data_IF_887825257064
#
_entry.id   IF_887825257064
#
_cell.length_a   1.000
_cell.length_b   1.000
_cell.length_c   1.000
_cell.angle_alpha   90.00
_cell.angle_beta   90.00
_cell.angle_gamma   90.00
#
_symmetry.space_group_name_H-M   'P 1'
#
loop_
_entity.id
_entity.type
_entity.pdbx_description
1 polymer ?
#
# COMPACT_ATOMS: atom_id res chain seq x y z
N UNK A 1 -5.50 30.59 -39.18
CA UNK A 1 -4.64 30.44 -38.88
C UNK A 1 -3.85 31.33 -37.34
N UNK A 2 -4.91 31.97 -36.89
CA UNK A 2 -4.59 32.99 -35.95
C UNK A 2 -4.98 32.21 -34.47
N UNK A 3 -5.96 31.34 -34.46
CA UNK A 3 -6.53 30.69 -33.36
C UNK A 3 -5.32 30.06 -32.38
N UNK A 4 -4.22 29.26 -33.58
CA UNK A 4 -3.86 28.20 -32.40
C UNK A 4 -2.66 28.66 -31.31
N UNK A 5 -2.32 30.37 -31.81
CA UNK A 5 -1.38 30.89 -31.20
C UNK A 5 -1.68 31.46 -29.87
N UNK A 6 -3.10 31.96 -29.51
CA UNK A 6 -3.38 32.08 -28.31
C UNK A 6 -3.94 30.63 -27.40
N UNK A 7 -3.94 29.49 -27.94
CA UNK A 7 -4.30 28.72 -27.25
C UNK A 7 -2.30 27.79 -26.68
N UNK A 8 -1.48 28.65 -27.00
CA UNK A 8 -0.22 27.90 -26.59
C UNK A 8 0.48 29.30 -25.67
N UNK A 9 0.12 30.00 -25.72
CA UNK A 9 0.56 31.52 -24.99
C UNK A 9 0.47 31.81 -23.42
N UNK A 10 0.19 30.53 -22.98
CA UNK A 10 -0.02 30.74 -21.39
C UNK A 10 0.85 29.21 -20.60
N UNK A 11 1.32 28.70 -21.03
CA UNK A 11 2.08 28.12 -20.37
C UNK A 11 4.12 28.28 -20.60
N UNK A 12 3.83 29.62 -19.73
CA UNK A 12 5.06 30.24 -19.43
C UNK A 12 5.02 30.36 -17.86
N UNK A 13 5.25 29.09 -17.58
CA UNK A 13 5.41 29.16 -16.05
C UNK A 13 6.96 29.68 -15.87
N UNK A 14 6.78 31.06 -15.22
CA UNK A 14 7.96 31.44 -14.82
C UNK A 14 9.03 30.43 -13.92
N UNK A 15 10.18 30.20 -14.40
CA UNK A 15 11.03 29.13 -13.55
C UNK A 15 11.33 30.14 -12.62
N UNK A 16 10.60 29.12 -11.20
CA UNK A 16 10.86 28.98 -10.09
C UNK A 16 12.37 28.41 -10.44
N UNK A 17 13.34 29.36 -9.71
CA UNK A 17 14.80 28.23 -9.43
C UNK A 17 14.35 27.12 -8.54
N UNK A 18 14.72 25.83 -8.43
CA UNK A 18 14.37 24.72 -7.73
C UNK A 18 14.54 25.56 -6.28
N UNK A 19 13.14 25.20 -5.42
CA UNK A 19 13.29 25.62 -4.04
C UNK A 19 15.00 25.13 -3.83
N UNK A 20 16.10 26.24 -2.77
CA UNK A 20 17.39 25.43 -2.17
C UNK A 20 16.58 24.47 -1.57
N UNK A 21 17.13 23.10 -1.49
CA UNK A 21 17.25 22.35 -0.57
C UNK A 21 17.88 22.34 1.04
N UNK A 22 17.37 22.83 2.02
CA UNK A 22 18.20 22.86 3.24
C UNK A 22 18.41 21.20 3.97
N UNK A 23 20.21 20.98 3.99
CA UNK A 23 20.48 19.65 4.41
C UNK A 23 20.90 19.89 5.65
N UNK A 24 20.11 19.07 6.57
CA UNK A 24 20.76 18.96 7.96
C UNK A 24 21.31 17.58 8.26
N UNK A 25 22.40 17.27 8.83
CA UNK A 25 22.95 16.06 9.22
C UNK A 25 22.17 15.92 10.27
N UNK A 26 21.57 14.78 11.01
CA UNK A 26 20.94 14.21 11.57
C UNK A 26 21.45 13.14 12.42
N UNK A 27 22.21 12.57 11.79
CA UNK A 27 23.22 10.95 12.74
C UNK A 27 24.11 11.30 11.71
N UNK A 28 25.53 11.08 12.25
CA UNK A 28 26.84 10.10 11.48
C UNK A 28 26.31 9.78 10.01
N UNK A 29 26.28 10.12 9.00
CA UNK A 29 26.00 9.41 7.60
C UNK A 29 25.05 9.70 7.34
N UNK A 30 23.80 10.33 8.05
CA UNK A 30 22.69 10.59 7.68
C UNK A 30 22.01 11.77 7.45
N UNK A 31 21.38 12.26 6.20
CA UNK A 31 21.30 14.32 6.21
C UNK A 31 20.28 14.09 5.46
N UNK A 32 19.28 14.90 6.20
CA UNK A 32 17.94 14.94 5.38
C UNK A 32 17.09 16.60 4.82
N UNK A 33 17.37 16.31 4.01
CA UNK A 33 16.56 17.19 3.09
C UNK A 33 15.50 18.58 3.06
N UNK A 34 15.66 19.06 3.16
CA UNK A 34 14.01 19.72 3.54
C UNK A 34 13.77 20.49 2.27
N UNK A 35 12.62 20.19 1.94
CA UNK A 35 12.46 21.01 0.26
C UNK A 35 10.90 21.53 0.69
N UNK A 36 10.73 23.00 0.65
CA UNK A 36 9.06 23.74 0.06
C UNK A 36 9.17 23.58 -1.63
N UNK A 37 7.30 23.42 -1.39
CA UNK A 37 7.25 22.95 -2.93
C UNK A 37 5.70 22.97 -2.74
N UNK A 38 4.74 23.20 -4.04
CA UNK A 38 3.34 23.15 -4.13
C UNK A 38 3.00 21.91 -4.68
N UNK A 39 2.25 21.04 -3.89
CA UNK A 39 1.61 19.39 -4.47
C UNK A 39 0.17 20.33 -5.37
N UNK A 40 -0.07 19.83 -6.34
CA UNK A 40 -1.53 19.98 -6.94
C UNK A 40 -2.24 18.84 -6.40
N UNK A 41 -3.55 19.26 -5.57
CA UNK A 41 -4.46 18.78 -5.26
C UNK A 41 -5.91 19.14 -6.14
N UNK A 42 -7.26 18.40 -6.00
CA UNK A 42 -8.11 18.61 -6.16
C UNK A 42 -8.79 19.90 -5.59
N UNK A 43 -8.13 20.17 -5.34
CA UNK A 43 -8.75 21.28 -4.45
C UNK A 43 -7.81 22.52 -4.64
N UNK A 44 -6.77 22.42 -5.36
CA UNK A 44 -6.06 23.40 -6.02
C UNK A 44 -4.78 23.14 -5.16
N UNK A 45 -3.92 23.71 -5.34
CA UNK A 45 -2.25 23.45 -5.37
C UNK A 45 -2.39 23.71 -3.87
N UNK A 46 -1.25 22.63 -2.92
CA UNK A 46 -1.40 22.77 -1.35
C UNK A 46 0.24 23.24 -1.25
N UNK A 47 0.49 24.33 -0.55
CA UNK A 47 2.42 24.52 -0.15
C UNK A 47 2.42 23.25 1.09
N UNK A 48 3.21 22.56 0.18
CA UNK A 48 3.98 21.69 1.70
C UNK A 48 5.77 21.69 1.87
N UNK A 49 6.08 21.61 2.79
CA UNK A 49 7.40 21.07 2.91
C UNK A 49 7.26 19.12 3.18
N UNK A 50 8.63 18.95 2.43
CA UNK A 50 9.04 17.69 1.95
C UNK A 50 10.13 17.30 2.53
N UNK A 51 10.78 16.30 3.92
CA UNK A 51 11.98 15.82 4.17
C UNK A 51 12.30 14.69 3.69
N UNK A 52 13.79 14.53 2.99
CA UNK A 52 13.92 13.57 2.72
C UNK A 52 15.15 12.90 2.80
N UNK A 53 15.19 11.98 3.68
CA UNK A 53 16.48 11.22 3.90
C UNK A 53 17.33 10.91 2.79
N UNK A 54 18.63 10.75 2.99
CA UNK A 54 20.09 10.47 2.93
C UNK A 54 21.09 9.59 3.17
N UNK A 55 21.25 8.60 3.12
CA UNK A 55 22.28 7.78 3.76
C UNK A 55 21.71 6.08 4.51
N UNK A 56 20.23 6.09 4.42
CA UNK A 56 19.49 5.17 5.04
C UNK A 56 19.70 3.29 4.38
N UNK A 57 19.57 4.11 3.25
CA UNK A 57 20.30 2.73 1.97
C UNK A 57 21.38 1.98 2.13
N UNK A 58 22.78 3.00 2.73
CA UNK A 58 23.50 2.48 3.41
C UNK A 58 23.51 1.55 4.27
N UNK A 59 22.52 1.48 5.00
CA UNK A 59 22.11 0.58 5.83
C UNK A 59 21.22 -0.50 5.70
N UNK A 60 20.98 -1.14 4.60
CA UNK A 60 19.83 -1.72 3.89
C UNK A 60 18.50 -1.10 4.40
N UNK A 61 18.15 0.14 5.13
CA UNK A 61 17.18 0.48 5.05
C UNK A 61 16.79 1.49 3.45
N UNK A 62 15.32 1.32 3.23
CA UNK A 62 14.63 2.29 1.87
C UNK A 62 14.83 3.76 2.66
N UNK A 63 15.50 4.82 1.87
CA UNK A 63 15.00 6.20 2.39
C UNK A 63 13.56 6.53 2.59
N UNK A 64 13.57 7.35 2.94
CA UNK A 64 12.17 8.00 3.69
C UNK A 64 12.05 9.00 3.22
N UNK A 65 10.49 9.57 3.22
CA UNK A 65 9.76 10.59 2.81
C UNK A 65 8.51 10.97 3.55
N UNK A 66 9.28 12.23 4.21
CA UNK A 66 8.04 12.60 4.92
C UNK A 66 7.51 14.23 4.06
N UNK A 67 6.31 13.98 3.91
CA UNK A 67 5.40 15.43 3.23
C UNK A 67 4.09 16.18 3.59
N UNK A 68 4.29 17.28 4.34
CA UNK A 68 3.42 17.95 5.10
C UNK A 68 2.90 19.27 5.16
N UNK A 69 1.49 19.73 5.11
CA UNK A 69 1.61 21.06 4.74
C UNK A 69 2.36 22.12 5.65
N UNK A 70 2.75 23.34 4.26
CA UNK A 70 4.09 23.66 5.17
C UNK A 70 3.50 25.14 6.64
N UNK A 71 2.05 24.93 6.40
CA UNK A 71 1.95 25.68 8.00
C UNK A 71 2.09 24.91 9.40
N UNK A 72 2.45 23.22 8.72
CA UNK A 72 2.80 22.47 10.39
C UNK A 72 4.29 22.35 10.44
N UNK A 73 5.16 22.71 9.63
CA UNK A 73 6.41 22.24 9.39
C UNK A 73 7.06 23.44 10.29
N UNK A 74 6.85 23.83 11.33
CA UNK A 74 7.81 24.68 12.10
C UNK A 74 8.71 23.94 12.74
N UNK A 75 10.06 24.83 13.90
CA UNK A 75 11.23 24.10 14.14
C UNK A 75 10.97 23.45 15.20
N UNK A 76 10.10 23.16 15.77
CA UNK A 76 10.19 22.29 16.66
C UNK A 76 9.30 21.01 16.17
N UNK A 77 8.71 20.65 15.20
CA UNK A 77 8.02 19.70 15.03
C UNK A 77 9.39 19.20 13.57
N UNK A 78 9.97 19.85 13.41
CA UNK A 78 11.14 19.94 12.18
C UNK A 78 12.26 18.75 13.06
N UNK A 79 12.22 19.80 14.72
CA UNK A 79 13.14 18.96 15.15
C UNK A 79 12.96 17.48 15.85
N UNK A 80 11.72 17.53 16.15
CA UNK A 80 11.00 15.78 16.92
C UNK A 80 11.29 14.58 14.78
N UNK A 81 10.97 15.67 13.93
CA UNK A 81 11.54 14.35 12.49
C UNK A 81 12.65 14.17 12.61
N UNK A 82 13.61 15.19 13.08
CA UNK A 82 15.30 15.04 12.63
C UNK A 82 15.45 14.02 13.52
N UNK A 83 14.92 13.95 14.74
CA UNK A 83 14.71 12.90 15.88
C UNK A 83 14.51 11.41 15.32
N UNK A 84 13.36 11.61 15.19
CA UNK A 84 12.98 10.43 14.29
C UNK A 84 13.64 9.89 13.29
N UNK A 85 14.38 10.60 12.11
CA UNK A 85 15.59 10.18 11.09
C UNK A 85 16.13 9.41 11.84
N UNK A 86 16.92 9.56 12.61
CA UNK A 86 17.97 9.36 13.75
C UNK A 86 17.74 8.40 14.10
N UNK A 87 16.52 8.03 14.63
CA UNK A 87 16.01 6.55 15.75
C UNK A 87 15.96 5.70 14.43
N UNK A 88 15.48 5.67 13.43
CA UNK A 88 15.75 4.76 12.03
C UNK A 88 16.75 4.18 11.60
N UNK A 89 17.50 5.26 11.50
CA UNK A 89 18.83 4.84 11.69
C UNK A 89 19.64 4.02 12.44
N UNK A 90 18.84 4.59 13.79
CA UNK A 90 19.47 3.57 14.66
C UNK A 90 19.23 1.72 14.22
N UNK A 91 17.38 1.84 14.40
CA UNK A 91 17.24 0.65 14.18
C UNK A 91 17.69 -0.14 12.75
N UNK A 92 18.14 0.69 11.71
CA UNK A 92 18.82 0.03 10.61
C UNK A 92 19.93 -0.46 11.04
N UNK A 93 20.51 0.06 11.58
CA UNK A 93 22.08 -0.40 11.70
C UNK A 93 21.63 -1.43 12.59
N UNK A 94 21.03 -1.97 13.17
CA UNK A 94 20.67 -3.15 14.14
C UNK A 94 19.63 -3.91 12.85
N UNK A 95 19.66 -4.06 11.47
CA UNK A 95 19.11 -4.99 10.84
C UNK A 95 17.48 -4.61 11.20
N UNK A 96 16.63 -3.52 11.65
CA UNK A 96 15.78 -3.75 12.05
C UNK A 96 14.90 -2.65 10.83
N UNK A 97 14.36 -2.98 9.84
CA UNK A 97 14.06 -2.41 8.93
C UNK A 97 13.06 -1.91 8.80
N UNK A 98 12.21 -0.93 7.88
CA UNK A 98 10.75 -1.15 7.33
C UNK A 98 10.93 -1.08 6.09
N UNK A 99 9.53 -1.38 5.31
CA UNK A 99 8.69 -1.93 3.88
C UNK A 99 7.83 -1.36 3.94
N UNK A 100 7.13 -1.04 2.58
CA UNK A 100 6.13 -1.13 1.70
C UNK A 100 4.90 -1.77 2.77
N UNK A 101 3.65 -1.67 3.13
CA UNK A 101 2.93 -2.44 3.98
C UNK A 101 3.53 -2.15 5.67
N UNK A 102 4.68 -1.68 5.64
CA UNK A 102 5.08 -1.94 7.40
C UNK A 102 4.63 -0.72 7.82
N UNK A 103 4.75 -0.25 8.75
CA UNK A 103 4.07 0.52 10.31
C UNK A 103 5.05 0.71 10.60
N UNK A 104 5.03 2.04 11.72
CA UNK A 104 5.54 2.56 13.16
C UNK A 104 4.18 2.54 13.92
N UNK A 105 4.26 1.71 14.99
CA UNK A 105 3.28 2.16 15.99
C UNK A 105 4.42 2.91 17.43
N UNK A 106 3.72 4.20 17.38
CA UNK A 106 4.26 5.14 18.42
C UNK A 106 3.16 4.65 19.44
N UNK A 107 4.09 5.18 20.71
CA UNK A 107 3.59 4.98 22.45
C UNK A 107 3.65 6.77 22.24
N UNK A 108 4.00 6.66 23.82
CA UNK A 108 4.02 8.13 24.84
C UNK A 108 4.60 9.03 23.51
N UNK A 109 6.07 8.74 22.99
CA UNK A 109 6.50 10.13 22.00
C UNK A 109 5.93 9.55 20.99
N UNK A 110 5.45 10.63 20.06
CA UNK A 110 4.59 10.52 18.91
C UNK A 110 5.12 11.67 18.18
N UNK A 111 5.23 11.75 16.76
CA UNK A 111 5.47 12.87 16.00
C UNK A 111 3.64 13.49 16.03
N UNK A 112 2.70 12.78 16.15
CA UNK A 112 1.63 13.63 16.49
C UNK A 112 0.89 12.85 17.42
N UNK A 113 -0.06 13.46 18.38
CA UNK A 113 -0.98 12.73 18.86
C UNK A 113 -1.80 11.96 18.72
N UNK A 114 -2.05 10.37 18.68
CA UNK A 114 -2.77 9.47 18.23
C UNK A 114 -2.52 9.21 17.01
N UNK A 115 -2.00 9.04 16.41
CA UNK A 115 -1.80 8.86 14.69
C UNK A 115 0.28 8.13 15.09
N UNK A 116 0.58 6.86 14.19
CA UNK A 116 1.19 5.99 13.48
C UNK A 116 1.51 6.18 12.33
N UNK A 117 2.48 5.85 11.64
CA UNK A 117 3.02 5.62 10.33
C UNK A 117 2.97 4.25 9.76
N UNK A 118 2.41 4.32 8.57
CA UNK A 118 1.95 3.80 7.16
C UNK A 118 3.24 3.72 6.60
N UNK A 119 3.85 3.22 5.68
CA UNK A 119 5.07 2.89 4.93
C UNK A 119 4.57 2.69 3.46
N UNK A 120 4.54 3.46 2.97
CA UNK A 120 3.74 3.18 1.19
C UNK A 120 5.04 3.60 0.43
N UNK A 121 5.07 2.99 -1.08
CA UNK A 121 5.95 3.30 -1.94
C UNK A 121 6.14 5.16 -2.27
N UNK A 122 6.77 6.03 -2.27
CA UNK A 122 6.92 7.10 -2.61
C UNK A 122 6.96 7.09 -3.86
N UNK A 123 6.29 8.43 -4.33
CA UNK A 123 5.92 8.94 -5.46
C UNK A 123 6.98 10.07 -6.27
N UNK A 124 7.13 10.44 -7.38
CA UNK A 124 8.14 11.44 -7.62
C UNK A 124 7.36 12.78 -6.98
N UNK A 125 8.23 13.69 -6.90
CA UNK A 125 7.71 14.89 -6.16
C UNK A 125 7.98 16.02 -7.09
N UNK A 126 7.25 16.96 -7.76
CA UNK A 126 7.84 18.17 -8.70
C UNK A 126 8.90 18.80 -7.63
N UNK A 127 10.26 19.52 -8.02
CA UNK A 127 10.95 20.19 -7.32
C UNK A 127 11.67 19.65 -5.72
N UNK A 128 10.99 18.44 -6.07
CA UNK A 128 12.01 17.50 -4.52
C UNK A 128 12.64 15.96 -5.15
N UNK A 129 14.08 16.14 -4.42
CA UNK A 129 14.74 14.77 -5.28
C UNK A 129 14.46 13.86 -4.33
N UNK A 130 13.27 13.08 -4.78
CA UNK A 130 13.06 11.60 -4.23
C UNK A 130 13.85 10.87 -4.72
N UNK A 131 14.71 9.73 -3.91
CA UNK A 131 15.16 8.45 -4.14
C UNK A 131 14.58 7.60 -4.73
N UNK A 132 15.11 6.80 -5.51
CA UNK A 132 14.25 5.64 -6.46
C UNK A 132 13.84 4.68 -5.12
N UNK A 133 12.73 3.98 -5.45
CA UNK A 133 12.31 2.55 -4.11
C UNK A 133 12.56 3.46 -2.83
N UNK A 134 12.56 4.82 -2.68
CA UNK A 134 12.03 5.54 -1.08
C UNK A 134 10.53 5.33 -0.76
N UNK A 135 10.54 5.05 0.43
CA UNK A 135 8.67 5.15 1.16
C UNK A 135 8.83 6.44 1.47
N UNK A 136 7.24 6.75 1.36
CA UNK A 136 6.61 7.39 1.86
C UNK A 136 6.27 7.60 3.38
N UNK A 137 6.51 8.31 4.33
CA UNK A 137 5.34 7.48 6.27
C UNK A 137 4.84 9.01 6.09
N UNK A 138 3.29 7.78 5.58
CA UNK A 138 1.89 8.30 5.91
C UNK A 138 1.06 8.19 7.12
N UNK A 139 1.45 9.30 8.25
CA UNK A 139 0.27 9.60 9.45
C UNK A 139 -1.23 8.99 8.77
N UNK A 140 -1.29 7.56 9.98
CA UNK A 140 -2.64 6.98 10.13
C UNK A 140 -3.31 7.20 11.76
N UNK A 141 -4.60 6.80 11.71
CA UNK A 141 -4.89 7.01 13.09
C UNK A 141 -4.56 6.20 13.99
N UNK A 142 -4.83 5.87 15.37
CA UNK A 142 -4.83 4.41 15.83
C UNK A 142 -6.05 3.19 15.20
N UNK A 143 -7.54 3.77 14.69
CA UNK A 143 -8.11 3.01 14.44
C UNK A 143 -7.68 2.67 12.86
N UNK A 144 -7.22 3.52 11.98
CA UNK A 144 -6.77 2.77 10.46
C UNK A 144 -5.39 1.81 10.74
N UNK A 145 -4.87 1.86 11.77
CA UNK A 145 -3.86 0.99 12.22
C UNK A 145 -3.95 0.06 12.66
N UNK A 146 -5.49 -0.37 13.50
CA UNK A 146 -6.16 -1.50 13.75
C UNK A 146 -6.36 -2.21 12.34
N UNK A 147 -6.97 -1.51 11.18
CA UNK A 147 -7.11 -1.84 10.07
C UNK A 147 -6.12 -2.30 9.68
N UNK A 148 -5.04 -1.70 9.47
CA UNK A 148 -3.80 -2.95 8.80
C UNK A 148 -3.69 -3.64 9.41
N UNK A 149 -3.68 -3.60 10.70
CA UNK A 149 -3.19 -5.24 11.27
C UNK A 149 -4.52 -6.21 10.85
N UNK A 150 -5.61 -5.87 11.24
CA UNK A 150 -7.08 -6.78 10.76
C UNK A 150 -6.92 -7.66 9.06
N UNK A 151 -7.05 -6.17 8.29
CA UNK A 151 -7.51 -6.73 6.89
C UNK A 151 -5.95 -6.55 6.02
N UNK A 152 -5.33 -6.18 6.80
CA UNK A 152 -3.57 -5.73 5.50
C UNK A 152 -3.45 -4.54 5.04
N UNK A 153 -2.52 -3.86 4.98
CA UNK A 153 -1.62 -2.57 4.62
C UNK A 153 -2.15 -1.96 3.33
N UNK A 154 -2.84 -2.78 2.35
CA UNK A 154 -3.08 -2.69 0.89
C UNK A 154 -4.48 -2.41 0.83
N UNK A 155 -5.40 -2.79 1.76
CA UNK A 155 -6.95 -2.50 1.80
C UNK A 155 -6.99 -1.18 2.10
N UNK A 156 -6.24 -0.91 3.62
CA UNK A 156 -5.99 0.59 4.17
C UNK A 156 -5.35 1.78 3.08
N UNK A 157 -4.22 0.81 2.13
CA UNK A 157 -4.10 1.72 1.45
C UNK A 157 -4.61 2.78 -0.02
N UNK A 158 -5.60 1.80 -0.45
CA UNK A 158 -6.30 1.66 -1.50
C UNK A 158 -7.70 2.50 -1.10
N UNK A 159 -7.98 2.29 0.21
CA UNK A 159 -8.85 3.21 0.73
C UNK A 159 -9.58 4.39 0.97
N UNK A 160 -7.93 4.54 1.54
CA UNK A 160 -7.21 5.85 1.70
C UNK A 160 -7.09 6.73 0.14
N UNK A 161 -6.68 5.81 -0.88
CA UNK A 161 -6.28 6.11 -2.07
C UNK A 161 -7.88 6.87 -2.78
N UNK A 162 -8.79 5.62 -2.42
CA UNK A 162 -10.17 6.22 -2.52
C UNK A 162 -10.69 7.83 -2.09
N UNK A 163 -10.03 7.76 -0.86
CA UNK A 163 -10.87 9.06 0.22
C UNK A 163 -10.26 10.11 0.11
N UNK A 164 -8.73 10.01 -1.04
CA UNK A 164 -8.19 11.48 -1.42
C UNK A 164 -8.17 11.49 -3.20
N UNK A 165 -8.63 10.26 -3.75
CA UNK A 165 -9.36 10.12 -5.14
C UNK A 165 -7.41 10.80 -5.79
N UNK A 166 -6.85 9.56 -5.25
CA UNK A 166 -5.47 9.33 -5.54
C UNK A 166 -5.11 8.06 -5.20
N UNK A 167 -4.07 7.67 -6.66
CA UNK A 167 -3.91 6.48 -6.84
C UNK A 167 -2.30 5.90 -6.53
N UNK A 168 -1.68 5.18 -6.12
CA UNK A 168 -2.59 4.11 -4.92
C UNK A 168 -3.15 4.45 -3.71
N UNK A 169 -2.39 4.97 -3.37
CA UNK A 169 -2.61 6.17 -1.75
C UNK A 169 -1.88 7.22 -1.95
N UNK A 170 -2.50 7.57 -1.03
CA UNK A 170 -1.82 9.39 -0.60
C UNK A 170 -0.54 9.04 -0.32
N UNK A 171 0.47 10.16 -0.86
CA UNK A 171 1.89 9.79 -0.25
C UNK A 171 2.36 10.88 1.00
N UNK A 172 1.22 11.95 1.05
CA UNK A 172 1.38 12.90 2.28
C UNK A 172 0.46 13.03 3.44
N UNK A 173 0.72 13.85 3.77
CA UNK A 173 0.04 13.94 5.41
C UNK A 173 -1.20 15.26 4.84
N UNK A 174 -2.69 15.08 5.29
CA UNK A 174 -3.70 16.14 5.10
C UNK A 174 -4.25 15.62 6.83
N UNK A 175 -4.19 17.07 7.03
CA UNK A 175 -4.64 16.99 8.59
C UNK A 175 -6.30 16.86 8.50
N UNK A 176 -6.74 17.72 7.30
CA UNK A 176 -7.95 17.77 7.46
C UNK A 176 -8.98 16.43 6.90
N UNK A 177 -8.00 15.16 6.58
CA UNK A 177 -8.67 13.64 6.16
C UNK A 177 -9.16 13.33 7.58
N UNK A 178 -10.64 13.37 7.02
CA UNK A 178 -11.28 12.12 8.14
C UNK A 178 -10.67 10.51 8.26
N UNK A 179 -10.75 10.34 9.60
CA UNK A 179 -10.34 8.53 9.49
C UNK A 179 -11.16 7.90 8.75
N UNK A 180 -10.73 6.82 8.16
CA UNK A 180 -11.54 5.40 8.05
C UNK A 180 -12.67 5.60 8.65
N UNK A 181 -13.94 5.01 8.30
CA UNK A 181 -14.80 3.94 9.08
C UNK A 181 -14.22 2.71 9.96
N UNK A 182 -13.60 3.01 11.00
CA UNK A 182 -13.35 1.58 10.97
C UNK A 182 -14.02 0.70 12.06
N UNK A 183 -14.86 1.41 12.74
CA UNK A 183 -15.95 0.83 13.47
C UNK A 183 -16.55 -0.21 12.44
N UNK A 184 -17.28 0.55 11.61
CA UNK A 184 -18.17 -0.12 10.68
C UNK A 184 -17.46 -1.41 9.62
N UNK A 185 -15.94 -0.47 9.45
CA UNK A 185 -15.77 -1.76 8.45
C UNK A 185 -15.14 -3.05 9.21
N UNK A 186 -14.96 -2.83 10.62
CA UNK A 186 -14.64 -3.96 11.46
C UNK A 186 -16.35 -4.91 11.59
N UNK A 187 -17.30 -4.25 11.99
CA UNK A 187 -18.48 -4.82 11.74
C UNK A 187 -18.83 -5.91 10.39
N UNK A 188 -18.52 -4.64 9.33
CA UNK A 188 -19.28 -5.44 8.03
C UNK A 188 -18.08 -6.36 7.32
N UNK A 189 -17.03 -6.53 7.55
CA UNK A 189 -16.18 -6.83 6.65
C UNK A 189 -15.80 -8.73 7.19
N UNK A 190 -16.14 -9.43 6.40
CA UNK A 190 -16.24 -10.71 5.89
C UNK A 190 -14.94 -11.61 6.88
N UNK A 191 -13.35 -10.45 6.83
CA UNK A 191 -12.42 -10.64 7.10
C UNK A 191 -11.84 -10.73 8.68
N UNK A 192 -13.07 -9.75 9.15
CA UNK A 192 -12.86 -10.10 10.69
C UNK A 192 -13.33 -10.86 11.31
N UNK A 193 -14.30 -12.34 10.05
CA UNK A 193 -14.44 -13.72 11.11
C UNK A 193 -13.50 -14.77 9.98
N UNK A 194 -12.58 -14.67 9.80
CA UNK A 194 -11.89 -15.32 9.13
C UNK A 194 -10.34 -15.70 9.95
N UNK A 195 -9.76 -16.42 9.78
CA UNK A 195 -7.76 -16.52 10.02
C UNK A 195 -7.06 -16.11 9.20
N UNK A 196 -6.52 -15.25 9.20
CA UNK A 196 -5.32 -14.70 7.91
C UNK A 196 -4.07 -14.16 8.16
N UNK A 197 -3.30 -14.79 6.84
CA UNK A 197 -1.95 -14.74 6.89
C UNK A 197 -1.43 -13.49 5.95
N UNK A 198 -0.44 -12.55 6.75
CA UNK A 198 0.30 -11.84 5.61
C UNK A 198 1.22 -12.16 4.72
N UNK A 199 1.06 -11.69 4.12
CA UNK A 199 1.48 -12.45 3.12
C UNK A 199 2.58 -10.79 1.85
N UNK A 200 3.34 -10.38 2.69
CA UNK A 200 3.35 -8.67 2.28
C UNK A 200 4.04 -8.54 0.64
N UNK A 201 4.71 -9.78 0.50
CA UNK A 201 5.75 -9.73 -0.43
C UNK A 201 4.52 -10.50 -1.67
N UNK A 202 3.36 -11.13 -1.86
CA UNK A 202 2.59 -11.37 -2.39
C UNK A 202 1.81 -11.04 -3.16
N UNK A 203 1.36 -11.28 -4.46
CA UNK A 203 0.16 -10.22 -4.75
C UNK A 203 -0.60 -10.92 -5.44
N UNK A 204 -2.39 -10.51 -5.76
CA UNK A 204 -3.07 -11.01 -6.15
C UNK A 204 -3.82 -10.05 -7.29
N UNK A 205 -3.73 -10.77 -8.96
CA UNK A 205 -4.46 -9.76 -9.36
C UNK A 205 -5.34 -10.23 -10.45
N UNK A 206 -6.23 -9.53 -10.89
CA UNK A 206 -7.23 -9.70 -12.22
C UNK A 206 -6.34 -9.49 -13.54
N UNK A 207 -6.51 -10.77 -14.20
CA UNK A 207 -5.68 -10.17 -15.53
C UNK A 207 -7.07 -11.41 -16.60
N UNK A 208 -7.68 -10.05 -16.98
CA UNK A 208 -9.18 -10.69 -17.99
C UNK A 208 -9.61 -12.07 -17.17
N UNK A 209 -9.59 -13.00 -17.28
CA UNK A 209 -9.98 -14.46 -16.94
C UNK A 209 -8.98 -14.43 -15.99
N UNK A 210 -7.93 -14.67 -15.65
CA UNK A 210 -7.00 -15.12 -14.87
C UNK A 210 -7.18 -14.32 -13.40
N UNK A 211 -7.11 -15.07 -12.45
CA UNK A 211 -6.58 -14.55 -11.13
C UNK A 211 -5.63 -14.88 -10.91
N UNK A 212 -4.14 -14.06 -10.42
CA UNK A 212 -2.95 -14.76 -10.48
C UNK A 212 -2.49 -14.14 -9.18
N UNK A 213 -2.33 -15.50 -8.47
CA UNK A 213 -1.34 -14.95 -6.87
C UNK A 213 -0.32 -15.57 -7.32
N UNK A 214 0.44 -14.46 -7.55
CA UNK A 214 2.48 -14.23 -7.44
C UNK A 214 2.51 -13.89 -6.09
N UNK A 215 3.65 -15.17 -5.83
CA UNK A 215 4.25 -15.85 -4.33
C UNK A 215 6.02 -15.54 -4.61
N UNK A 216 6.50 -14.88 -3.92
CA UNK A 216 8.00 -14.52 -3.42
C UNK A 216 8.72 -15.74 -3.32
N UNK A 217 9.84 -16.70 -3.81
CA UNK A 217 10.33 -17.41 -3.19
C UNK A 217 10.70 -17.20 -1.66
N UNK A 218 10.68 -18.18 -0.74
CA UNK A 218 10.61 -18.44 0.49
C UNK A 218 9.50 -18.09 1.13
N UNK A 219 8.74 -18.10 0.64
CA UNK A 219 6.92 -17.84 1.03
C UNK A 219 6.34 -19.19 1.45
N UNK A 220 7.18 -20.30 0.97
CA UNK A 220 6.24 -21.65 1.50
C UNK A 220 6.45 -21.67 2.67
N UNK A 221 7.81 -21.44 3.52
CA UNK A 221 8.33 -21.98 4.68
C UNK A 221 6.39 -21.35 5.87
N UNK A 222 6.95 -20.16 5.05
CA UNK A 222 5.15 -18.89 5.86
C UNK A 222 4.12 -19.67 5.86
N UNK A 223 4.11 -20.16 4.68
CA UNK A 223 2.72 -21.03 4.16
C UNK A 223 2.61 -22.03 5.19
N UNK A 224 3.86 -22.92 5.23
CA UNK A 224 3.73 -24.22 5.69
C UNK A 224 3.72 -24.12 7.22
N UNK A 225 3.96 -23.26 7.81
CA UNK A 225 3.67 -22.63 9.18
C UNK A 225 2.16 -22.83 9.30
N UNK A 226 1.72 -21.33 8.80
CA UNK A 226 0.50 -21.06 8.39
C UNK A 226 -0.97 -21.89 8.12
N UNK A 227 -0.58 -23.28 7.73
CA UNK A 227 -1.44 -24.63 7.17
C UNK A 227 -1.17 -25.75 8.00
N UNK A 228 -0.01 -25.60 8.91
CA UNK A 228 0.41 -26.79 10.35
C UNK A 228 -0.90 -26.06 11.86
N UNK A 229 -1.11 -24.58 11.61
CA UNK A 229 -1.89 -23.94 12.32
C UNK A 229 -3.35 -24.03 12.38
N UNK A 230 -3.46 -23.88 10.77
CA UNK A 230 -5.26 -23.72 10.23
C UNK A 230 -5.84 -25.32 10.41
N UNK A 231 -7.29 -25.69 10.94
CA UNK A 231 -7.42 -26.43 10.87
C UNK A 231 -7.92 -26.69 9.35
N UNK A 232 -8.13 -27.99 8.95
CA UNK A 232 -7.60 -28.46 7.25
C UNK A 232 -9.42 -27.97 6.68
N UNK A 233 -10.49 -27.78 7.20
CA UNK A 233 -11.52 -27.37 6.76
C UNK A 233 -12.15 -25.92 6.09
N UNK A 234 -11.06 -25.01 7.55
CA UNK A 234 -11.27 -23.81 7.76
C UNK A 234 -10.76 -22.64 6.33
N UNK A 235 -12.13 -21.60 6.64
CA UNK A 235 -11.67 -20.94 5.34
C UNK A 235 -10.43 -20.03 5.83
N UNK A 236 -9.82 -19.38 4.98
CA UNK A 236 -8.27 -18.24 5.45
C UNK A 236 -8.21 -17.66 4.43
N UNK A 237 -7.68 -16.26 4.76
CA UNK A 237 -7.59 -15.38 3.65
C UNK A 237 -5.56 -15.14 3.79
N UNK A 238 -5.19 -15.06 2.46
CA UNK A 238 -3.93 -13.99 2.16
C UNK A 238 -3.99 -12.81 2.16
N UNK A 239 -3.52 -12.02 2.90
CA UNK A 239 -3.39 -10.72 2.55
C UNK A 239 -2.23 -10.34 1.93
N UNK A 240 -2.39 -9.87 1.17
CA UNK A 240 -1.32 -9.74 -0.01
C UNK A 240 -0.35 -7.98 -0.10
N UNK A 241 0.14 -7.81 -0.93
CA UNK A 241 0.64 -6.28 -0.89
C UNK A 241 0.47 -5.55 -2.06
N UNK A 242 0.64 -3.72 -1.97
CA UNK A 242 0.67 -3.47 -3.35
C UNK A 242 1.47 -4.15 -4.25
N UNK A 243 0.82 -4.18 -6.12
CA UNK A 243 1.80 -4.47 -7.05
C UNK A 243 2.22 -3.49 -8.07
N UNK A 244 3.34 -3.36 -7.86
CA UNK A 244 3.64 -1.91 -8.71
C UNK A 244 3.33 -2.33 -10.32
N UNK A 245 3.11 -3.40 -10.76
CA UNK A 245 2.02 -3.55 -11.77
C UNK A 245 1.08 -3.43 -11.95
N UNK A 246 0.29 -2.87 -11.16
CA UNK A 246 -0.94 -2.91 -11.25
C UNK A 246 -1.47 -1.69 -11.92
N UNK A 247 -2.72 -1.58 -12.73
CA UNK A 247 -3.01 -0.23 -12.97
C UNK A 247 -4.71 0.40 -12.52
N UNK A 248 -4.86 -0.67 -11.63
CA UNK A 248 -6.25 -0.42 -10.94
C UNK A 248 -6.38 -1.50 -9.23
N UNK A 249 -6.94 -0.67 -8.53
CA UNK A 249 -7.56 -1.74 -7.30
C UNK A 249 -8.22 -1.66 -7.05
N UNK A 250 -9.03 -2.89 -6.65
CA UNK A 250 -10.02 -2.92 -5.85
C UNK A 250 -10.27 -2.19 -4.72
N UNK A 251 -11.59 -1.34 -4.36
CA UNK A 251 -11.53 -0.73 -3.42
C UNK A 251 -13.16 -1.15 -2.51
N UNK A 252 -13.09 -1.31 -1.09
CA UNK A 252 -14.76 -1.61 -0.25
C UNK A 252 -14.63 -1.04 0.68
N UNK A 253 -16.36 -0.41 0.71
CA UNK A 253 -16.57 0.06 2.23
C UNK A 253 -17.88 -0.54 2.28
N UNK A 254 -18.06 -0.44 3.51
CA UNK A 254 -18.84 -0.81 4.19
C UNK A 254 -20.53 -0.44 3.50
N UNK A 255 -21.82 -1.45 3.66
CA UNK A 255 -22.61 -1.25 2.60
C UNK A 255 -22.56 -0.66 0.94
N UNK A 256 -21.71 -0.99 0.37
CA UNK A 256 -21.30 -0.59 -0.62
C UNK A 256 -21.88 -2.51 -1.77
N UNK A 257 -22.58 -2.17 -2.70
CA UNK A 257 -23.13 -2.79 -3.38
C UNK A 257 -22.51 -3.68 -5.00
N UNK A 258 -22.00 -2.77 -5.67
CA UNK A 258 -21.32 -3.22 -6.80
C UNK A 258 -19.85 -2.49 -6.05
N UNK A 259 -18.93 -3.76 -7.24
CA UNK A 259 -17.20 -3.21 -7.04
C UNK A 259 -16.52 -1.93 -7.48
N UNK A 260 -15.80 -1.52 -6.82
CA UNK A 260 -15.66 -0.25 -7.25
C UNK A 260 -13.83 -0.61 -7.24
N UNK A 261 -13.30 0.55 -8.51
CA UNK A 261 -11.56 0.34 -8.30
C UNK A 261 -11.44 1.86 -8.29
N UNK A 262 -10.48 2.14 -8.36
CA UNK A 262 -9.56 3.12 -8.22
C UNK A 262 -8.43 2.76 -9.12
N UNK A 263 -7.98 4.10 -10.10
CA UNK A 263 -7.42 3.54 -11.24
C UNK A 263 -6.03 5.24 -11.01
N UNK A 264 -5.13 5.04 -12.10
CA UNK A 264 -4.44 6.10 -12.52
C UNK A 264 -5.18 7.36 -12.88
N UNK A 265 -4.74 8.66 -12.97
CA UNK A 265 -5.45 10.14 -13.09
C UNK A 265 -5.36 9.53 -14.88
N UNK A 266 -6.91 9.79 -15.72
CA UNK A 266 -7.14 9.41 -17.44
C UNK A 266 -6.76 8.01 -17.55
N UNK A 267 -6.65 6.92 -16.56
CA UNK A 267 -7.07 5.36 -17.47
C UNK A 267 -8.61 5.15 -16.49
N UNK A 268 -9.24 4.87 -17.78
CA UNK A 268 -10.35 4.21 -18.26
C UNK A 268 -10.29 2.85 -18.56
N UNK A 269 -9.11 2.53 -19.04
CA UNK A 269 -9.44 0.81 -19.10
C UNK A 269 -8.11 0.22 -18.07
N UNK A 270 -8.66 -0.44 -16.84
CA UNK A 270 -7.64 -1.48 -16.14
C UNK A 270 -7.58 -2.86 -16.92
N UNK A 271 -6.08 -3.28 -17.11
CA UNK A 271 -5.76 -4.69 -17.52
C UNK A 271 -5.43 -5.39 -16.20
N UNK A 272 -5.02 -5.23 -15.61
CA UNK A 272 -4.51 -5.25 -14.05
C UNK A 272 -4.91 -4.72 -13.01
N UNK A 273 -6.30 -5.29 -12.77
CA UNK A 273 -6.88 -5.06 -11.51
C UNK A 273 -6.45 -6.03 -10.12
N UNK A 274 -5.95 -4.65 -9.30
CA UNK A 274 -5.31 -5.62 -7.49
C UNK A 274 -6.31 -5.76 -6.87
N UNK A 275 -6.34 -6.95 -6.03
CA UNK A 275 -7.01 -7.30 -5.46
C UNK A 275 -6.34 -7.58 -3.56
N UNK A 276 -6.52 -7.05 -2.78
CA UNK A 276 -5.88 -6.33 -1.41
C UNK A 276 -5.65 -7.88 -0.84
N UNK A 277 -6.78 -8.84 -1.22
CA UNK A 277 -6.83 -10.29 -0.57
C UNK A 277 -7.05 -11.17 -1.52
N UNK A 278 -6.94 -12.60 -0.69
CA UNK A 278 -7.25 -14.10 -1.37
C UNK A 278 -8.14 -14.63 -0.49
N UNK A 279 -9.22 -14.84 -0.41
CA UNK A 279 -9.70 -16.28 0.36
C UNK A 279 -9.87 -17.41 -0.07
N UNK A 280 -9.41 -18.25 0.62
CA UNK A 280 -9.58 -19.81 -0.07
C UNK A 280 -10.76 -20.46 0.74
N UNK A 281 -11.50 -21.22 0.16
CA UNK A 281 -12.46 -22.15 1.04
C UNK A 281 -12.34 -23.13 0.57
N UNK A 282 -12.09 -24.23 1.67
CA UNK A 282 -11.55 -25.72 1.06
C UNK A 282 -12.99 -25.99 1.18
N UNK A 283 -12.92 -28.05 0.47
CA UNK A 283 -13.74 -28.81 0.35
C UNK A 283 -15.48 -28.23 0.18
N UNK A 284 -15.35 -27.45 -0.62
CA UNK A 284 -17.18 -27.33 -1.70
C UNK A 284 -17.29 -28.05 -2.37
N UNK A 285 -18.59 -28.17 -3.04
CA UNK A 285 -18.83 -29.11 -3.81
C UNK A 285 -18.56 -29.36 -5.44
N UNK A 286 -18.29 -27.61 -5.46
CA UNK A 286 -17.42 -27.45 -6.80
C UNK A 286 -16.37 -26.20 -6.83
N UNK A 287 -15.58 -26.42 -7.57
CA UNK A 287 -14.72 -25.38 -7.38
C UNK A 287 -15.32 -23.92 -8.42
N UNK A 288 -15.35 -22.90 -7.33
CA UNK A 288 -16.05 -21.76 -7.90
C UNK A 288 -14.88 -20.69 -6.96
N UNK A 289 -15.57 -19.31 -8.23
CA UNK A 289 -14.53 -17.88 -7.62
C UNK A 289 -15.66 -16.68 -7.87
N UNK A 290 -15.01 -16.19 -7.27
CA UNK A 290 -16.29 -15.16 -6.55
C UNK A 290 -15.36 -13.46 -6.45
N UNK A 291 -15.52 -12.46 -6.93
CA UNK A 291 -14.99 -10.91 -6.37
C UNK A 291 -15.69 -10.84 -4.94
N UNK A 292 -14.90 -10.55 -3.53
CA UNK A 292 -15.95 -10.42 -2.61
C UNK A 292 -15.20 -8.88 -1.99
N UNK A 293 -15.89 -8.23 -1.71
CA UNK A 293 -15.29 -6.96 -1.26
C UNK A 293 -14.42 -6.46 -1.91
N UNK A 294 -12.86 -6.27 -1.56
CA UNK A 294 -12.12 -5.76 -2.60
C UNK A 294 -10.87 -6.93 -2.88
N UNK A 295 -11.41 -8.36 -2.80
CA UNK A 295 -10.32 -8.79 -2.99
C UNK A 295 -11.16 -9.77 -3.88
N UNK A 296 -10.68 -11.45 -3.38
CA UNK A 296 -10.93 -12.51 -4.38
C UNK A 296 -11.75 -13.73 -3.41
N UNK A 297 -12.71 -14.63 -3.62
CA UNK A 297 -12.46 -16.08 -2.82
C UNK A 297 -12.31 -16.97 -3.88
N UNK A 298 -12.04 -17.84 -3.37
CA UNK A 298 -11.88 -19.19 -4.47
C UNK A 298 -12.28 -20.34 -3.45
N UNK A 299 -13.25 -20.85 -4.00
CA UNK A 299 -14.25 -22.13 -3.47
C UNK A 299 -13.35 -23.25 -4.09
N UNK A 300 -13.06 -24.44 -3.08
CA UNK A 300 -12.48 -25.22 -3.65
C UNK A 300 -13.13 -27.27 -3.34
N UNK A 301 -13.09 -27.52 -4.29
CA UNK A 301 -13.19 -29.10 -4.42
C UNK A 301 -11.93 -29.73 -2.97
N UNK A 302 -12.45 -30.87 -2.88
CA UNK A 302 -11.24 -31.50 -1.65
C UNK A 302 -9.78 -31.80 -3.00
N UNK A 303 -10.11 -32.43 -4.07
CA UNK A 303 -9.29 -32.42 -4.73
C UNK A 303 -8.33 -31.06 -5.47
N UNK A 304 -8.92 -30.21 -5.48
CA UNK A 304 -8.20 -28.96 -5.70
C UNK A 304 -7.65 -28.31 -4.80
N UNK A 305 -8.58 -28.43 -3.45
CA UNK A 305 -7.85 -27.76 -2.59
C UNK A 305 -6.69 -28.51 -2.09
N UNK A 306 -6.36 -29.71 -2.25
CA UNK A 306 -5.38 -30.90 -2.08
C UNK A 306 -4.11 -30.15 -3.27
N UNK A 307 -4.48 -29.79 -4.59
CA UNK A 307 -3.52 -29.37 -5.58
C UNK A 307 -3.17 -27.77 -5.70
N UNK A 308 -3.50 -27.04 -4.57
CA UNK A 308 -3.05 -25.72 -4.29
C UNK A 308 -2.67 -25.64 -2.90
N UNK A 309 -2.67 -26.45 -1.73
CA UNK A 309 -1.91 -26.25 -0.61
C UNK A 309 -0.91 -26.97 -1.52
N UNK A 310 -0.42 -28.37 -2.06
CA UNK A 310 0.52 -28.39 -2.41
C UNK A 310 1.44 -27.03 -3.10
N UNK A 311 0.80 -26.83 -4.03
CA UNK A 311 1.37 -25.43 -4.87
C UNK A 311 2.02 -24.30 -4.08
N UNK A 312 1.40 -24.71 -2.72
CA UNK A 312 1.35 -23.35 -2.05
C UNK A 312 2.68 -23.94 -1.12
N UNK A 313 2.73 -24.84 -1.20
CA UNK A 313 4.32 -25.13 0.48
C UNK A 313 5.15 -26.21 -0.29
N UNK A 314 4.65 -26.37 -1.81
CA UNK A 314 6.08 -26.92 -2.39
C UNK A 314 6.84 -25.75 -3.42
N UNK A 315 6.50 -24.55 -3.96
CA UNK A 315 7.02 -23.59 -4.46
C UNK A 315 6.64 -23.82 -6.00
N UNK A 316 5.14 -24.66 -5.94
CA UNK A 316 4.63 -25.35 -7.26
C UNK A 316 3.61 -24.28 -8.28
N UNK A 317 3.80 -24.23 -9.27
CA UNK A 317 2.94 -23.73 -10.26
C UNK A 317 1.68 -24.36 -10.23
N UNK A 318 1.03 -23.35 -10.18
CA UNK A 318 -0.64 -24.04 -10.73
C UNK A 318 -1.69 -23.20 -11.61
N UNK A 319 -2.48 -23.96 -12.34
CA UNK A 319 -3.76 -23.44 -12.89
C UNK A 319 -4.85 -24.03 -13.17
N UNK A 320 -5.83 -23.78 -12.30
CA UNK A 320 -7.23 -24.59 -11.61
C UNK A 320 -8.64 -23.42 -12.66
N UNK A 321 -9.10 -24.14 -13.06
CA UNK A 321 -10.05 -23.09 -13.96
C UNK A 321 -11.39 -23.36 -12.88
N UNK A 322 -12.42 -22.74 -12.63
CA UNK A 322 -13.61 -22.77 -11.81
C UNK A 322 -14.60 -23.58 -12.57
N UNK A 323 -15.24 -24.03 -11.92
CA UNK A 323 -16.56 -25.04 -12.51
C UNK A 323 -17.44 -24.39 -13.46
N UNK A 324 -17.36 -23.11 -13.82
CA UNK A 324 -18.52 -22.69 -14.91
C UNK A 324 -17.41 -21.74 -16.39
N UNK A 325 -15.88 -21.89 -16.21
CA UNK A 325 -15.24 -21.75 -17.05
C UNK A 325 -14.77 -20.65 -17.26
N UNK A 326 -15.55 -19.41 -16.34
CA UNK A 326 -15.66 -18.42 -16.52
C UNK A 326 -13.87 -17.57 -15.84
N UNK A 327 -13.31 -18.11 -15.14
CA UNK A 327 -12.36 -17.59 -14.25
C UNK A 327 -11.01 -18.75 -14.02
N UNK A 328 -9.82 -18.32 -13.83
CA UNK A 328 -8.68 -19.21 -13.64
C UNK A 328 -7.96 -18.89 -12.41
N UNK A 329 -7.97 -19.58 -11.50
CA UNK A 329 -6.85 -19.14 -10.89
C UNK A 329 -5.58 -19.99 -10.99
N UNK A 330 -4.37 -18.76 -11.16
CA UNK A 330 -3.11 -19.55 -11.14
C UNK A 330 -2.32 -18.73 -10.14
N UNK A 331 -1.06 -19.93 -9.71
CA UNK A 331 -0.10 -19.68 -8.42
C UNK A 331 1.26 -19.31 -9.55
N UNK A 332 1.69 -18.59 -9.17
CA UNK A 332 2.94 -17.81 -10.02
C UNK A 332 4.26 -17.70 -9.04
N UNK A 333 5.20 -18.68 -9.52
CA UNK A 333 6.45 -18.26 -8.38
C UNK A 333 7.42 -17.35 -8.61
N UNK A 334 7.87 -16.34 -8.43
CA UNK A 334 8.78 -14.69 -8.90
C UNK A 334 9.57 -14.23 -8.22
#
# INVERSE_FOLDING_TARGET
MAWWNELMGRVSGAGRSPALAQRVEVAPGLTVSVTRHARPTSKGPVDCVSYVSDGLAAKGQKELVFTLPAGMADEAFSSKLFSFFATINQFAEQGRTVDTGGHTQFGQRSLFPGRHLLYVPAEPLPEVSVPPNALAAVPVTEGELALVERFGATRVMSSLGRMCSHFPCPTWFDPERPELPHAEMLQASMLSNIASARLREARVLQMGSDIVLRLVPGAEALLQQLFAELPANMPFALLTGLDPTADAYFVWAPGQREPQAITPPGQNNAERLCGNFLVVVPEQEKDASQLVEDGFAWLLTEASWKAVKRALTEGGALALLDSAGSKRLRIEWA
#
